data_IF_039475602995
#
_entry.id   IF_039475602995
#
_cell.length_a   1.000
_cell.length_b   1.000
_cell.length_c   1.000
_cell.angle_alpha   90.00
_cell.angle_beta   90.00
_cell.angle_gamma   90.00
#
_symmetry.space_group_name_H-M   'P 1'
#
loop_
_entity.id
_entity.type
_entity.pdbx_description
1 polymer ?
#
# COMPACT_ATOMS: atom_id res chain seq x y z
N UNK A 1 7.63 6.06 5.70
CA UNK A 1 6.53 5.15 5.80
C UNK A 1 7.16 4.25 6.53
N UNK A 2 6.78 3.33 7.67
CA UNK A 2 6.90 1.75 7.97
C UNK A 2 6.89 0.57 6.92
N UNK A 3 7.34 0.00 6.62
CA UNK A 3 7.12 -1.07 6.11
C UNK A 3 7.40 -2.71 6.65
N UNK A 4 6.18 -3.41 6.73
CA UNK A 4 5.71 -4.41 6.75
C UNK A 4 5.68 -5.33 5.74
N UNK A 5 6.92 -6.19 5.60
CA UNK A 5 6.82 -7.70 5.18
C UNK A 5 6.18 -8.65 5.43
N UNK A 6 4.90 -9.28 4.43
CA UNK A 6 3.96 -10.28 4.51
C UNK A 6 4.67 -11.31 3.42
N UNK A 7 4.05 -12.73 3.80
CA UNK A 7 3.95 -13.19 2.81
C UNK A 7 2.58 -13.26 1.83
N UNK A 8 2.78 -13.89 0.13
CA UNK A 8 1.76 -14.05 0.04
C UNK A 8 1.25 -15.54 -1.10
N UNK A 9 2.03 -16.56 -0.18
CA UNK A 9 1.71 -17.52 -1.20
C UNK A 9 0.33 -17.92 -1.21
N UNK A 10 0.10 -18.42 -1.92
CA UNK A 10 -1.53 -18.71 -2.23
C UNK A 10 -2.61 -17.59 -2.16
N UNK A 11 -2.51 -16.47 -2.03
CA UNK A 11 -2.86 -15.08 -1.91
C UNK A 11 -3.36 -14.58 -3.20
N UNK A 12 -4.64 -14.55 -3.07
CA UNK A 12 -4.96 -13.33 -4.97
C UNK A 12 -5.60 -11.58 -4.05
N UNK A 13 -5.24 -10.77 -4.70
CA UNK A 13 -5.28 -9.63 -4.22
C UNK A 13 -6.12 -9.19 -3.55
N UNK A 14 -7.80 -9.85 -3.25
CA UNK A 14 -8.64 -9.16 -2.59
C UNK A 14 -8.23 -10.26 -1.17
N UNK A 15 -7.55 -11.24 -0.70
CA UNK A 15 -7.41 -12.00 0.32
C UNK A 15 -5.91 -10.88 0.49
N UNK A 16 -4.81 -10.60 0.01
CA UNK A 16 -4.01 -9.91 0.02
C UNK A 16 -4.22 -8.70 0.26
N UNK A 17 -5.37 -8.25 0.45
CA UNK A 17 -5.89 -6.98 0.26
C UNK A 17 -6.43 -6.97 2.19
N UNK A 18 -7.53 -8.00 2.33
CA UNK A 18 -7.78 -8.56 3.60
C UNK A 18 -6.48 -8.32 4.30
N UNK A 19 -5.90 -9.21 4.25
CA UNK A 19 -4.55 -9.42 5.27
C UNK A 19 -4.13 -8.08 5.75
N UNK A 20 -3.90 -7.38 4.71
CA UNK A 20 -2.89 -5.97 5.00
C UNK A 20 -4.23 -5.13 5.58
N UNK A 21 -5.38 -4.83 5.54
CA UNK A 21 -6.15 -4.51 6.54
C UNK A 21 -6.37 -4.36 8.26
N UNK A 22 -6.42 -6.15 7.83
CA UNK A 22 -6.22 -6.91 9.44
C UNK A 22 -4.88 -6.12 10.23
N UNK A 23 -4.01 -6.45 9.29
CA UNK A 23 -2.41 -5.47 9.90
C UNK A 23 -2.39 -4.21 9.95
N UNK A 24 -2.46 -3.65 9.28
CA UNK A 24 -2.94 -2.27 9.45
C UNK A 24 -4.22 -1.38 10.60
N UNK A 25 -4.71 -1.76 10.87
CA UNK A 25 -5.72 -2.07 12.34
C UNK A 25 -5.09 -2.72 13.50
N UNK A 26 -4.20 -3.38 13.08
CA UNK A 26 -3.33 -3.89 14.33
C UNK A 26 -2.13 -2.98 14.86
N UNK A 27 -1.32 -2.62 13.85
CA UNK A 27 -0.22 -1.28 13.62
C UNK A 27 -0.93 0.51 14.09
N UNK A 28 -1.60 0.63 13.33
CA UNK A 28 -2.41 1.90 13.43
C UNK A 28 -3.87 2.28 13.81
N UNK A 29 -4.23 1.35 14.43
CA UNK A 29 -5.46 1.32 14.87
C UNK A 29 -6.59 1.94 13.66
N UNK A 30 -7.39 2.78 13.93
CA UNK A 30 -8.69 3.30 13.31
C UNK A 30 -7.32 3.86 12.06
N UNK A 31 -7.61 3.62 10.68
CA UNK A 31 -7.12 3.91 9.57
C UNK A 31 -7.58 3.56 8.24
N UNK A 32 -7.07 4.44 7.15
CA UNK A 32 -7.25 4.32 5.68
C UNK A 32 -6.36 3.79 5.07
N UNK A 33 -6.88 3.14 3.71
CA UNK A 33 -6.18 2.35 2.81
C UNK A 33 -5.96 4.14 1.78
N UNK A 34 -4.70 4.64 1.52
CA UNK A 34 -4.62 5.65 0.62
C UNK A 34 -4.63 5.17 -0.65
N UNK A 35 -3.21 3.71 -1.05
CA UNK A 35 -2.59 3.69 -2.48
C UNK A 35 -2.63 1.95 -2.12
N UNK A 36 -2.25 2.17 -3.36
CA UNK A 36 -2.29 0.34 -4.01
C UNK A 36 -1.26 -0.04 -5.15
N UNK A 37 -0.87 -1.22 -5.20
CA UNK A 37 -0.07 -1.63 -6.57
C UNK A 37 -0.31 -3.48 -6.33
N UNK A 38 -0.74 -3.58 -7.54
CA UNK A 38 -0.65 -5.33 -7.95
C UNK A 38 0.34 -5.22 -9.16
N UNK A 39 1.23 -5.90 -8.61
CA UNK A 39 2.19 -6.31 -9.85
C UNK A 39 1.92 -6.92 -10.63
N UNK A 40 1.15 -8.24 -10.30
CA UNK A 40 0.66 -9.29 -11.04
C UNK A 40 -0.07 -8.83 -12.60
N UNK A 41 -1.18 -7.41 -12.37
CA UNK A 41 -2.02 -7.24 -13.68
C UNK A 41 -1.51 -5.60 -13.28
N UNK A 42 -0.50 -4.89 -13.37
CA UNK A 42 0.09 -4.21 -13.21
C UNK A 42 -0.92 -3.10 -13.20
N UNK A 43 -1.43 -3.12 -12.18
CA UNK A 43 -2.61 -1.75 -11.68
C UNK A 43 -2.35 -0.98 -10.07
N UNK A 44 -2.80 -0.07 -10.26
CA UNK A 44 -2.33 0.72 -9.10
C UNK A 44 -3.84 1.54 -8.70
N UNK A 45 -3.69 2.09 -7.63
CA UNK A 45 -4.90 3.05 -7.16
C UNK A 45 -3.65 3.92 -6.20
N UNK A 46 -3.85 5.40 -6.83
CA UNK A 46 -5.25 6.09 -7.55
C UNK A 46 -4.14 5.86 -9.12
N UNK A 47 -5.60 5.48 -9.57
CA UNK A 47 -4.90 5.52 -11.56
C UNK A 47 -3.84 6.39 -12.06
N UNK A 48 -3.06 5.97 -12.47
CA UNK A 48 -2.30 6.95 -13.46
C UNK A 48 -1.04 7.83 -12.51
N UNK A 49 -1.06 6.97 -11.28
CA UNK A 49 -0.13 7.92 -10.46
C UNK A 49 0.90 7.71 -10.93
N UNK A 50 1.43 6.71 -11.54
CA UNK A 50 2.87 6.34 -12.03
C UNK A 50 3.34 6.65 -13.66
N UNK A 51 2.34 7.18 -14.08
CA UNK A 51 2.45 7.62 -15.81
C UNK A 51 3.53 9.19 -15.73
N UNK A 52 3.36 9.93 -14.18
CA UNK A 52 4.13 11.20 -14.32
C UNK A 52 5.59 10.79 -13.60
N UNK A 53 5.87 8.77 -13.57
CA UNK A 53 7.10 8.41 -13.14
C UNK A 53 7.83 7.68 -13.62
N UNK A 54 7.58 7.35 -15.10
CA UNK A 54 8.38 6.88 -16.29
C UNK A 54 9.81 6.83 -16.00
N UNK A 55 10.50 5.42 -15.93
CA UNK A 55 11.91 5.51 -15.48
C UNK A 55 11.99 5.76 -14.10
N UNK A 56 11.53 6.07 -12.89
CA UNK A 56 11.72 5.59 -11.49
C UNK A 56 11.43 4.80 -11.31
N UNK A 57 12.39 3.84 -10.04
CA UNK A 57 12.61 3.06 -9.46
C UNK A 57 11.39 2.58 -8.57
N UNK A 58 10.91 3.77 -7.82
CA UNK A 58 9.64 4.14 -6.86
C UNK A 58 8.34 4.12 -7.73
N UNK A 59 6.93 3.61 -8.06
CA UNK A 59 5.79 3.38 -8.53
C UNK A 59 5.28 4.89 -7.96
N UNK A 60 4.08 5.61 -8.71
CA UNK A 60 3.70 6.87 -8.32
C UNK A 60 2.68 6.41 -7.25
N UNK A 61 2.19 5.41 -7.14
CA UNK A 61 1.30 4.60 -5.66
C UNK A 61 2.03 5.33 -4.28
N UNK A 62 2.93 4.94 -4.10
CA UNK A 62 4.21 5.17 -3.20
C UNK A 62 4.39 6.31 -2.78
N UNK A 63 5.12 7.17 -3.59
CA UNK A 63 5.03 8.50 -4.01
C UNK A 63 3.61 9.35 -3.41
N UNK A 64 2.47 8.80 -3.77
CA UNK A 64 1.02 9.35 -3.35
C UNK A 64 0.64 9.49 -2.17
N UNK A 65 1.17 8.25 -1.42
CA UNK A 65 0.99 7.61 -0.28
C UNK A 65 1.99 8.48 0.50
N UNK A 66 2.94 8.68 0.31
CA UNK A 66 3.98 9.80 1.12
C UNK A 66 3.41 11.05 1.08
N UNK A 67 2.95 11.54 0.11
CA UNK A 67 2.29 13.16 0.19
C UNK A 67 0.96 13.00 0.93
N UNK A 68 0.47 11.92 0.75
CA UNK A 68 -0.98 12.10 1.94
C UNK A 68 -0.73 11.62 3.11
N UNK A 69 0.21 11.33 3.90
CA UNK A 69 0.71 11.10 5.32
C UNK A 69 0.72 9.83 5.60
N UNK A 70 1.21 8.77 4.30
CA UNK A 70 0.87 7.39 4.58
C UNK A 70 2.08 7.10 5.70
N UNK A 71 1.33 6.37 6.73
CA UNK A 71 2.47 5.99 7.71
C UNK A 71 2.71 4.61 7.72
N UNK A 72 1.88 3.37 7.24
CA UNK A 72 2.56 2.05 7.56
C UNK A 72 2.07 1.74 5.57
N UNK A 73 2.91 0.90 5.22
CA UNK A 73 3.13 0.04 3.64
C UNK A 73 3.34 -1.63 4.09
N UNK A 74 1.70 -2.08 3.85
CA UNK A 74 1.95 -3.63 3.91
C UNK A 74 2.90 -4.34 2.74
N UNK A 75 3.51 -5.00 2.57
CA UNK A 75 4.22 -5.16 1.44
C UNK A 75 4.77 -6.56 1.46
N UNK A 76 3.63 -7.40 0.20
CA UNK A 76 3.86 -8.81 -0.35
C UNK A 76 4.92 -9.32 -1.42
N UNK A 77 5.25 -10.09 -0.81
CA UNK A 77 6.53 -11.29 -1.76
C UNK A 77 7.39 -9.90 -2.93
N UNK A 78 7.72 -9.15 -1.76
CA UNK A 78 9.01 -7.87 -2.32
C UNK A 78 8.51 -6.95 -3.35
N UNK A 79 7.02 -6.83 -3.20
CA UNK A 79 6.28 -6.06 -4.00
C UNK A 79 5.23 -6.58 -5.02
N UNK A 80 4.77 -7.48 -4.94
CA UNK A 80 3.54 -8.37 -5.76
C UNK A 80 2.28 -7.57 -5.33
N UNK A 81 2.18 -7.43 -4.15
CA UNK A 81 0.99 -6.29 -3.50
C UNK A 81 1.76 -5.35 -2.76
N UNK A 82 1.39 -4.33 -2.49
CA UNK A 82 1.69 -3.57 -2.17
C UNK A 82 0.46 -2.63 -1.34
N UNK A 83 0.29 -2.23 -0.02
CA UNK A 83 -0.69 -1.42 -0.02
C UNK A 83 -0.68 -0.59 1.47
N UNK A 84 -0.76 0.94 1.09
CA UNK A 84 -0.32 2.00 2.08
C UNK A 84 -1.37 2.71 2.56
N UNK A 85 -1.03 2.62 3.88
CA UNK A 85 -1.84 3.02 4.77
C UNK A 85 -2.08 4.40 5.67
N UNK A 86 -2.84 5.35 6.04
CA UNK A 86 -2.57 6.59 6.98
C UNK A 86 -3.58 6.28 8.43
N UNK A 87 -3.25 6.72 9.73
CA UNK A 87 -3.68 6.65 10.56
C UNK A 87 -4.70 7.37 10.84
N UNK A 88 -5.72 7.51 11.29
CA UNK A 88 -6.81 8.57 11.43
C UNK A 88 -6.51 9.42 12.67
N UNK A 89 -6.14 8.71 13.56
CA UNK A 89 -6.19 9.63 14.57
C UNK A 89 -4.99 11.09 14.89
N UNK A 90 -4.72 11.42 14.10
CA UNK A 90 -3.58 12.41 14.12
C UNK A 90 -4.59 14.04 14.31
N UNK A 91 -6.17 13.93 14.09
CA UNK A 91 -6.58 15.29 14.31
C UNK A 91 -7.13 15.46 15.95
N UNK A 92 -6.25 15.73 16.50
CA UNK A 92 -6.75 16.08 18.21
C UNK A 92 -5.65 17.38 18.41
#
# INVERSE_FOLDING_TARGET
MKTLPLAAADLDFNAALKLAQASADQELGDNMLLSWYDRERDLESPRGASECHEGCPTKGYWDYALNRGGKLAVNFDQGRFVFCFQPLDEFI
#
